data_IF_293585397046
#
_entry.id   IF_293585397046
#
_cell.length_a   1.000
_cell.length_b   1.000
_cell.length_c   1.000
_cell.angle_alpha   90.00
_cell.angle_beta   90.00
_cell.angle_gamma   90.00
#
_symmetry.space_group_name_H-M   'P 1'
#
loop_
_entity.id
_entity.type
_entity.pdbx_description
1 polymer ?
#
# COMPACT_ATOMS: atom_id res chain seq x y z
N UNK A 1 -10.36 4.41 -14.36
CA UNK A 1 -9.72 4.41 -13.55
C UNK A 1 -8.76 2.86 -13.72
N UNK A 2 -7.64 2.99 -13.66
CA UNK A 2 -6.79 1.90 -14.13
C UNK A 2 -7.12 0.97 -12.24
N UNK A 3 -7.70 0.10 -11.77
CA UNK A 3 -7.62 -0.33 -10.99
C UNK A 3 -6.70 -0.86 -10.92
N UNK A 4 -5.41 -0.42 -9.96
CA UNK A 4 -3.81 -0.53 -9.58
C UNK A 4 -4.35 -2.53 -8.59
N UNK A 5 -3.82 -3.59 -9.39
CA UNK A 5 -4.08 -4.69 -8.37
C UNK A 5 -2.86 -4.77 -7.48
N UNK A 6 -3.97 -4.69 -6.10
CA UNK A 6 -3.22 -4.72 -4.78
C UNK A 6 -2.05 -5.23 -4.86
N UNK A 7 -1.15 -4.93 -4.15
CA UNK A 7 -0.07 -5.42 -4.69
C UNK A 7 0.66 -6.79 -3.44
N UNK A 8 -0.38 -7.40 -2.76
CA UNK A 8 -0.77 -8.47 -2.35
C UNK A 8 -1.34 -9.30 -2.89
N UNK A 9 -0.29 -10.44 -3.93
CA UNK A 9 -0.75 -11.21 -4.50
C UNK A 9 -1.41 -12.79 -3.71
N UNK A 10 -2.65 -12.81 -4.05
CA UNK A 10 -3.69 -13.69 -3.53
C UNK A 10 -3.06 -15.38 -4.11
N UNK A 11 -1.91 -16.01 -3.67
CA UNK A 11 -1.65 -16.92 -4.04
C UNK A 11 -2.81 -18.37 -3.60
N UNK A 12 -3.74 -17.90 -2.48
CA UNK A 12 -4.53 -19.08 -1.96
C UNK A 12 -5.91 -17.52 -1.46
N UNK A 13 -6.75 -17.58 -2.50
CA UNK A 13 -7.49 -16.78 -1.89
C UNK A 13 -8.56 -17.07 -0.56
N UNK A 14 -8.89 -18.45 -0.93
CA UNK A 14 -9.64 -19.24 0.01
C UNK A 14 -8.89 -19.33 1.55
N UNK A 15 -8.10 -19.62 1.29
CA UNK A 15 -6.49 -19.49 2.67
C UNK A 15 -6.53 -18.38 3.83
N UNK A 16 -6.39 -17.57 2.89
CA UNK A 16 -6.32 -15.77 3.40
C UNK A 16 -7.67 -15.41 4.05
N UNK A 17 -8.73 -16.00 3.23
CA UNK A 17 -9.97 -15.48 4.36
C UNK A 17 -10.36 -16.04 5.12
N UNK A 18 -10.29 -17.19 5.59
CA UNK A 18 -10.00 -18.80 6.39
C UNK A 18 -9.42 -17.88 7.59
N UNK A 19 -8.16 -17.41 7.33
CA UNK A 19 -7.12 -17.37 8.43
C UNK A 19 -7.20 -15.81 8.84
N UNK A 20 -7.94 -14.91 7.76
CA UNK A 20 -8.75 -13.59 8.48
C UNK A 20 -9.99 -13.41 9.02
N UNK A 21 -11.02 -14.64 8.75
CA UNK A 21 -11.91 -15.21 10.14
C UNK A 21 -11.69 -15.75 11.42
N UNK A 22 -10.12 -16.20 11.39
CA UNK A 22 -9.67 -16.43 12.50
C UNK A 22 -9.13 -15.69 13.41
N UNK A 23 -8.18 -14.98 12.85
CA UNK A 23 -8.26 -13.29 13.06
C UNK A 23 -9.38 -12.40 13.79
N UNK A 24 -10.49 -12.33 13.04
CA UNK A 24 -11.30 -11.46 13.37
C UNK A 24 -12.00 -12.53 15.01
N UNK A 25 -12.20 -13.88 14.73
CA UNK A 25 -12.65 -14.36 16.36
C UNK A 25 -11.69 -14.26 17.09
N UNK A 26 -9.93 -14.49 16.90
CA UNK A 26 -9.12 -14.23 18.36
C UNK A 26 -9.43 -12.57 18.32
N UNK A 27 -9.61 -11.79 17.51
CA UNK A 27 -9.62 -10.52 18.05
C UNK A 27 -10.85 -10.17 19.01
N UNK A 28 -11.90 -10.60 18.33
CA UNK A 28 -12.99 -11.00 19.48
C UNK A 28 -12.91 -11.19 20.80
N UNK A 29 -12.02 -12.48 20.37
CA UNK A 29 -11.94 -13.29 22.07
C UNK A 29 -11.11 -11.86 22.83
N UNK A 30 -10.18 -11.96 22.33
CA UNK A 30 -9.33 -10.49 22.79
C UNK A 30 -10.32 -9.60 23.91
N UNK A 31 -11.31 -8.86 22.69
CA UNK A 31 -11.76 -8.05 23.45
C UNK A 31 -13.06 -8.07 24.28
N UNK A 32 -13.40 -9.35 24.28
CA UNK A 32 -14.24 -10.20 25.56
C UNK A 32 -13.32 -10.21 26.44
N UNK A 33 -11.79 -10.77 26.65
CA UNK A 33 -11.01 -10.49 27.83
C UNK A 33 -11.05 -9.01 28.06
N UNK A 34 -10.47 -8.78 27.65
CA UNK A 34 -10.12 -6.77 27.84
C UNK A 34 -11.43 -6.31 28.84
N UNK A 35 -12.49 -6.52 28.20
CA UNK A 35 -13.80 -5.97 28.90
C UNK A 35 -14.70 -6.88 30.13
N UNK A 36 -13.94 -8.46 30.63
CA UNK A 36 -14.43 -9.24 31.21
C UNK A 36 -15.03 -8.78 32.16
N UNK A 37 -13.71 -8.62 33.20
CA UNK A 37 -14.42 -7.85 34.71
C UNK A 37 -15.20 -7.02 34.88
N UNK A 38 -15.21 -6.26 34.16
CA UNK A 38 -16.45 -4.38 33.83
C UNK A 38 -17.37 -5.20 33.65
N UNK A 39 -17.70 -6.07 32.34
CA UNK A 39 -18.97 -6.63 32.18
C UNK A 39 -19.46 -8.12 33.15
N UNK A 40 -18.66 -8.77 33.66
CA UNK A 40 -18.67 -9.76 34.47
C UNK A 40 -20.23 -9.68 35.11
N UNK A 41 -20.71 -8.80 35.68
CA UNK A 41 -21.99 -8.81 36.11
C UNK A 41 -23.16 -8.90 35.15
N UNK A 42 -23.40 -8.42 34.08
CA UNK A 42 -23.75 -8.49 33.15
C UNK A 42 -24.13 -9.86 32.75
N UNK A 43 -22.26 -10.55 32.41
CA UNK A 43 -22.44 -11.69 32.34
C UNK A 43 -23.08 -12.61 33.06
N UNK A 44 -23.06 -12.57 34.00
CA UNK A 44 -23.55 -13.60 35.04
C UNK A 44 -24.78 -13.61 35.42
N UNK A 45 -25.41 -12.00 35.24
CA UNK A 45 -26.90 -12.15 34.95
C UNK A 45 -27.79 -12.81 33.62
N UNK A 46 -26.92 -13.13 32.47
CA UNK A 46 -27.56 -12.83 31.17
C UNK A 46 -26.67 -14.21 30.25
N UNK A 47 -25.61 -14.46 30.59
CA UNK A 47 -24.77 -15.38 30.67
C UNK A 47 -24.19 -16.45 31.13
N UNK A 48 -24.56 -16.74 32.51
CA UNK A 48 -23.90 -17.54 33.48
C UNK A 48 -22.95 -18.62 33.38
N UNK A 49 -23.63 -19.33 32.14
CA UNK A 49 -22.74 -20.74 32.02
C UNK A 49 -21.44 -20.43 31.09
N UNK A 50 -21.16 -18.83 30.57
CA UNK A 50 -20.08 -18.30 30.14
C UNK A 50 -18.55 -17.86 31.48
N UNK A 51 -19.50 -16.96 32.49
CA UNK A 51 -18.90 -17.09 33.63
C UNK A 51 -18.33 -17.93 34.37
N UNK A 52 -18.59 -19.31 34.69
CA UNK A 52 -18.76 -20.74 35.16
C UNK A 52 -17.46 -21.06 34.29
N UNK A 53 -17.10 -20.83 32.73
CA UNK A 53 -16.23 -21.53 32.43
C UNK A 53 -14.82 -20.29 32.18
N UNK A 54 -15.35 -18.90 32.49
CA UNK A 54 -14.54 -17.92 32.45
C UNK A 54 -13.70 -17.66 33.56
N UNK A 55 -14.45 -17.58 34.66
CA UNK A 55 -13.68 -16.99 36.15
C UNK A 55 -12.54 -17.67 36.45
N UNK A 56 -12.62 -19.32 35.97
CA UNK A 56 -11.61 -19.98 36.42
C UNK A 56 -10.07 -19.17 35.67
N UNK A 57 -10.30 -19.25 34.47
CA UNK A 57 -9.60 -18.36 33.83
C UNK A 57 -8.59 -16.88 34.06
N UNK A 58 -9.53 -16.72 34.64
CA UNK A 58 -9.13 -14.81 35.35
C UNK A 58 -8.69 -14.89 36.81
N UNK A 59 -8.77 -16.60 37.39
CA UNK A 59 -8.34 -16.96 38.65
C UNK A 59 -9.40 -16.12 39.48
N UNK A 60 -10.94 -15.97 39.30
CA UNK A 60 -11.71 -15.80 39.86
C UNK A 60 -12.48 -16.73 40.94
N UNK A 61 -12.47 -16.57 41.85
CA UNK A 61 -13.23 -17.50 42.78
C UNK A 61 -14.34 -16.93 44.04
N UNK A 62 -15.04 -17.75 44.61
CA UNK A 62 -15.67 -17.09 45.79
C UNK A 62 -15.28 -16.82 47.14
N UNK A 63 -15.22 -15.52 47.61
CA UNK A 63 -14.32 -15.30 48.69
C UNK A 63 -15.38 -16.28 49.78
N UNK A 64 -14.21 -16.90 50.31
CA UNK A 64 -14.50 -17.79 51.39
C UNK A 64 -15.35 -17.05 52.85
N UNK A 65 -15.52 -16.17 53.34
CA UNK A 65 -16.05 -15.30 54.25
C UNK A 65 -17.61 -14.75 53.85
N UNK A 66 -17.61 -14.45 52.36
CA UNK A 66 -18.90 -14.27 51.99
C UNK A 66 -19.77 -15.01 51.89
N UNK A 67 -19.06 -16.13 51.04
CA UNK A 67 -19.70 -17.72 50.65
C UNK A 67 -20.14 -18.03 52.28
N UNK A 68 -19.03 -18.58 53.55
CA UNK A 68 -19.49 -18.72 54.77
C UNK A 68 -20.37 -17.67 55.18
N UNK A 69 -20.45 -16.52 55.15
CA UNK A 69 -21.62 -15.59 55.13
C UNK A 69 -23.51 -16.12 55.02
N UNK A 70 -23.14 -16.35 53.06
CA UNK A 70 -24.45 -16.63 52.80
C UNK A 70 -24.78 -18.07 53.21
N UNK A 71 -23.93 -18.93 53.27
CA UNK A 71 -24.57 -20.16 53.95
C UNK A 71 -24.85 -20.66 54.79
N UNK A 72 -24.61 -19.36 56.10
CA UNK A 72 -25.13 -18.88 57.65
C UNK A 72 -26.70 -18.49 57.47
N UNK A 73 -26.81 -17.39 56.43
CA UNK A 73 -28.20 -17.26 56.50
C UNK A 73 -28.81 -18.09 56.07
N UNK A 74 -28.49 -18.71 54.71
CA UNK A 74 -29.63 -20.06 54.67
C UNK A 74 -29.55 -20.65 55.36
N UNK A 75 -28.72 -21.08 56.85
CA UNK A 75 -29.14 -22.33 57.49
C UNK A 75 -30.51 -21.56 58.33
N UNK A 76 -29.60 -20.36 59.41
CA UNK A 76 -30.50 -19.41 59.98
C UNK A 76 -32.50 -19.89 59.38
N UNK A 77 -32.01 -19.28 58.00
CA UNK A 77 -33.77 -19.68 57.26
C UNK A 77 -34.42 -21.05 57.67
N UNK A 78 -33.25 -21.77 57.19
CA UNK A 78 -33.93 -23.61 57.55
C UNK A 78 -34.79 -23.43 58.85
N UNK A 79 -33.53 -22.95 59.80
CA UNK A 79 -34.20 -22.79 61.25
C UNK A 79 -35.27 -22.74 62.15
N UNK A 80 -35.51 -21.21 61.20
CA UNK A 80 -36.34 -20.33 61.54
C UNK A 80 -38.22 -20.73 61.32
N UNK A 81 -38.08 -21.54 59.97
CA UNK A 81 -39.03 -22.49 59.65
C UNK A 81 -39.20 -23.63 60.49
N UNK A 82 -38.44 -24.02 60.85
CA UNK A 82 -38.34 -25.13 61.61
C UNK A 82 -39.03 -25.14 63.62
N UNK A 83 -38.02 -24.14 64.07
CA UNK A 83 -38.22 -24.04 65.24
C UNK A 83 -38.14 -22.98 66.07
N UNK A 84 -38.43 -21.49 64.96
CA UNK A 84 -38.97 -20.43 65.52
C UNK A 84 -37.45 -19.69 66.19
N UNK A 85 -38.18 -17.82 66.05
CA UNK A 85 -36.71 -17.29 66.70
C UNK A 85 -36.09 -17.27 68.00
N UNK A 86 -37.15 -17.69 68.71
CA UNK A 86 -36.33 -17.82 70.51
C UNK A 86 -36.00 -19.10 70.56
N UNK A 87 -35.65 -19.96 69.60
CA UNK A 87 -35.06 -21.77 69.78
C UNK A 87 -33.47 -21.09 70.38
N UNK A 88 -32.68 -22.08 71.12
CA UNK A 88 -31.46 -21.82 71.35
C UNK A 88 -30.32 -22.13 69.93
N UNK A 89 -31.09 -22.99 69.00
CA UNK A 89 -30.23 -23.24 68.05
C UNK A 89 -30.54 -21.82 67.02
N UNK A 90 -31.61 -21.50 66.63
CA UNK A 90 -31.26 -20.18 65.77
C UNK A 90 -30.62 -18.55 66.75
N UNK A 91 -30.51 -18.73 68.09
CA UNK A 91 -29.94 -17.75 68.56
C UNK A 91 -28.63 -17.84 68.48
N UNK A 92 -28.32 -19.06 68.81
CA UNK A 92 -26.37 -19.02 67.78
C UNK A 92 -26.41 -18.84 66.63
N UNK A 93 -27.15 -19.12 65.68
CA UNK A 93 -27.46 -18.41 64.28
C UNK A 93 -27.08 -17.05 64.02
N UNK A 94 -27.78 -16.52 65.01
CA UNK A 94 -27.95 -15.15 65.52
C UNK A 94 -26.13 -14.75 65.61
N UNK A 95 -25.94 -14.77 66.49
CA UNK A 95 -24.81 -14.79 67.13
C UNK A 95 -23.52 -15.44 65.79
N UNK A 96 -23.61 -15.84 65.15
CA UNK A 96 -22.24 -16.12 64.50
C UNK A 96 -23.00 -15.37 63.37
N UNK A 97 -23.95 -15.24 62.74
CA UNK A 97 -24.12 -14.05 61.71
C UNK A 97 -23.49 -12.42 62.10
N UNK A 98 -23.66 -12.40 63.27
CA UNK A 98 -22.94 -10.90 63.79
C UNK A 98 -22.09 -10.82 64.46
N UNK A 99 -21.03 -12.13 64.43
CA UNK A 99 -19.48 -12.19 64.73
C UNK A 99 -18.99 -12.00 63.10
N UNK A 100 -19.61 -12.93 61.82
CA UNK A 100 -19.12 -13.19 60.69
C UNK A 100 -19.57 -11.10 60.31
N UNK A 101 -20.41 -10.48 60.77
CA UNK A 101 -20.92 -9.08 59.99
C UNK A 101 -19.76 -8.10 60.37
N UNK A 102 -19.27 -8.88 62.04
CA UNK A 102 -18.05 -7.78 62.27
C UNK A 102 -16.94 -8.01 61.26
N UNK A 103 -16.74 -9.71 61.63
CA UNK A 103 -15.33 -9.67 60.15
C UNK A 103 -15.33 -9.17 58.96
N UNK A 104 -17.11 -8.86 58.17
CA UNK A 104 -16.60 -8.27 56.93
C UNK A 104 -16.33 -6.94 56.84
N UNK A 105 -16.69 -6.48 58.14
CA UNK A 105 -16.07 -4.51 58.45
C UNK A 105 -14.67 -4.67 58.61
N UNK A 106 -13.82 -5.67 58.91
CA UNK A 106 -12.51 -5.45 59.26
C UNK A 106 -11.68 -6.58 58.12
N UNK A 107 -11.80 -6.93 57.73
CA UNK A 107 -11.53 -8.46 56.60
C UNK A 107 -11.74 -7.25 55.28
N UNK A 108 -11.04 -6.84 54.31
CA UNK A 108 -11.01 -6.69 53.26
C UNK A 108 -11.80 -7.92 51.96
N UNK A 109 -13.39 -8.29 52.74
CA UNK A 109 -13.54 -9.27 52.45
C UNK A 109 -14.50 -8.93 50.39
N UNK A 110 -14.65 -7.37 50.10
CA UNK A 110 -15.57 -7.17 49.35
C UNK A 110 -13.47 -6.62 48.33
N UNK A 111 -12.74 -6.84 47.96
CA UNK A 111 -11.92 -6.01 47.52
C UNK A 111 -11.27 -5.36 46.20
N UNK A 112 -12.28 -6.43 45.28
CA UNK A 112 -11.39 -5.75 43.50
C UNK A 112 -12.56 -6.02 42.46
N UNK A 113 -12.83 -5.73 41.75
CA UNK A 113 -12.71 -4.14 41.07
C UNK A 113 -14.16 -3.02 41.89
N UNK A 114 -15.19 -3.74 42.21
CA UNK A 114 -15.95 -2.97 42.63
C UNK A 114 -16.47 -2.88 44.05
N UNK A 115 -15.82 -3.99 44.37
CA UNK A 115 -16.17 -4.76 45.93
C UNK A 115 -16.34 -3.94 47.01
N UNK A 116 -15.72 -2.51 47.23
CA UNK A 116 -15.86 -1.62 48.41
C UNK A 116 -17.08 -0.73 48.36
N UNK A 117 -17.67 -0.56 46.99
CA UNK A 117 -19.07 -0.06 46.55
C UNK A 117 -19.90 -0.83 47.30
N UNK A 118 -19.88 -2.07 46.53
CA UNK A 118 -20.96 -2.91 47.01
C UNK A 118 -21.18 -2.95 48.50
N UNK A 119 -19.80 -2.99 49.35
CA UNK A 119 -19.71 -3.14 50.83
C UNK A 119 -20.51 -1.83 51.58
N UNK A 120 -20.05 -0.62 50.73
CA UNK A 120 -21.29 0.78 51.17
C UNK A 120 -22.67 0.56 50.67
N UNK A 121 -22.58 -0.09 49.86
CA UNK A 121 -24.68 -0.46 49.63
C UNK A 121 -25.06 -1.10 50.84
N UNK A 122 -24.43 -1.99 50.65
CA UNK A 122 -25.25 -2.93 51.77
C UNK A 122 -24.83 -2.30 52.95
N UNK A 123 -24.02 -1.64 53.74
CA UNK A 123 -23.93 -1.15 55.26
C UNK A 123 -24.93 0.38 54.86
N UNK A 124 -25.24 0.80 53.66
CA UNK A 124 -26.36 2.14 53.75
C UNK A 124 -27.61 1.29 53.56
N UNK A 125 -27.60 0.23 52.80
CA UNK A 125 -29.41 -0.30 53.43
C UNK A 125 -29.35 -0.55 54.43
N UNK A 126 -28.80 -1.52 55.03
CA UNK A 126 -28.70 -2.28 56.68
C UNK A 126 -29.32 -0.64 57.48
N UNK A 127 -28.15 0.20 57.04
CA UNK A 127 -28.46 1.12 58.32
C UNK A 127 -29.76 1.66 58.33
N UNK A 128 -30.42 1.91 57.03
CA UNK A 128 -31.58 2.72 56.41
C UNK A 128 -33.04 1.82 56.91
N UNK A 129 -32.25 0.37 56.95
CA UNK A 129 -33.49 -0.57 57.34
C UNK A 129 -33.68 -0.84 59.20
N UNK A 130 -32.93 -0.20 59.64
CA UNK A 130 -32.24 -0.58 60.86
C UNK A 130 -32.99 0.88 62.04
N UNK A 131 -32.43 1.88 61.29
CA UNK A 131 -32.04 3.57 62.06
C UNK A 131 -30.93 3.64 62.65
N UNK A 132 -30.13 2.68 62.67
CA UNK A 132 -28.60 2.68 63.11
C UNK A 132 -27.96 3.53 62.46
N UNK A 133 -26.51 4.67 63.18
CA UNK A 133 -25.94 5.68 62.87
C UNK A 133 -24.87 4.75 62.17
N UNK A 134 -24.19 3.72 63.06
CA UNK A 134 -22.85 2.64 62.54
C UNK A 134 -23.28 1.68 61.26
N UNK A 135 -22.74 1.16 61.11
CA UNK A 135 -22.61 0.12 59.79
C UNK A 135 -22.75 -1.29 60.79
N UNK A 136 -21.62 -1.03 62.06
CA UNK A 136 -21.80 -2.18 62.74
C UNK A 136 -22.84 -2.59 63.72
N UNK A 137 -23.32 -1.54 64.29
CA UNK A 137 -24.87 -1.59 65.05
C UNK A 137 -26.00 -1.51 64.15
N UNK A 138 -26.13 -1.22 62.93
CA UNK A 138 -26.97 -1.53 61.88
C UNK A 138 -27.03 -3.30 61.72
N UNK A 139 -26.15 -4.36 61.36
CA UNK A 139 -25.29 -5.38 61.35
C UNK A 139 -25.76 -6.24 62.46
N UNK A 140 -25.05 -5.51 63.64
CA UNK A 140 -26.23 -6.26 64.64
C UNK A 140 -27.07 -6.23 65.57
N UNK A 141 -28.26 -5.00 64.93
CA UNK A 141 -29.32 -4.89 65.16
C UNK A 141 -29.52 -5.74 63.89
N UNK A 142 -29.71 -5.57 63.46
CA UNK A 142 -30.68 -6.85 61.76
C UNK A 142 -30.40 -8.21 62.47
N UNK A 143 -29.44 -8.75 62.83
CA UNK A 143 -29.50 -10.16 63.43
C UNK A 143 -29.56 -10.26 64.72
N UNK A 144 -30.41 -9.37 65.51
CA UNK A 144 -31.54 -9.65 66.47
C UNK A 144 -32.73 -10.34 67.06
N UNK A 145 -32.44 -10.81 67.55
CA UNK A 145 -33.93 -11.54 67.74
C UNK A 145 -35.21 -10.96 67.55
N UNK A 146 -34.95 -9.92 68.98
CA UNK A 146 -35.76 -8.67 69.16
C UNK A 146 -36.22 -7.96 67.81
N UNK A 147 -35.47 -7.80 66.97
CA UNK A 147 -35.44 -6.98 65.83
C UNK A 147 -35.86 -7.86 65.01
N UNK A 148 -36.26 -8.77 64.58
CA UNK A 148 -36.45 -9.87 63.78
C UNK A 148 -38.08 -10.31 64.31
N UNK A 149 -38.15 -10.10 65.60
CA UNK A 149 -39.51 -10.49 66.25
C UNK A 149 -40.86 -9.46 66.10
N UNK A 150 -39.99 -7.78 66.31
CA UNK A 150 -40.71 -6.64 66.19
C UNK A 150 -40.89 -6.37 64.56
N UNK A 151 -39.76 -6.72 63.95
CA UNK A 151 -40.21 -6.52 62.20
C UNK A 151 -40.97 -7.22 61.24
N UNK A 152 -41.17 -8.43 61.83
CA UNK A 152 -41.64 -9.81 61.34
C UNK A 152 -40.43 -10.10 60.45
N UNK A 153 -39.68 -11.22 60.71
CA UNK A 153 -38.62 -11.82 60.30
C UNK A 153 -38.54 -12.38 58.73
N UNK A 154 -39.91 -12.59 58.55
CA UNK A 154 -40.17 -12.86 57.02
C UNK A 154 -39.98 -11.86 56.20
N UNK A 155 -40.59 -10.75 56.36
CA UNK A 155 -40.30 -9.40 55.40
C UNK A 155 -38.74 -9.14 55.42
N UNK A 156 -38.47 -9.09 56.30
CA UNK A 156 -36.63 -8.53 56.68
C UNK A 156 -35.35 -9.82 55.88
N UNK A 157 -35.96 -11.10 55.93
CA UNK A 157 -35.57 -12.07 54.40
C UNK A 157 -35.66 -11.69 53.25
N UNK A 158 -36.36 -11.47 52.93
CA UNK A 158 -36.98 -10.68 51.69
C UNK A 158 -36.49 -9.83 51.34
N UNK A 159 -36.06 -8.43 52.49
CA UNK A 159 -35.61 -7.64 51.90
C UNK A 159 -34.11 -8.43 51.85
N UNK A 160 -33.38 -8.76 52.76
CA UNK A 160 -31.89 -9.28 52.56
C UNK A 160 -31.65 -10.12 50.99
N UNK A 161 -32.97 -11.27 50.53
CA UNK A 161 -32.73 -11.45 49.28
C UNK A 161 -33.12 -10.89 48.50
N UNK A 162 -33.51 -9.58 48.03
CA UNK A 162 -33.65 -8.74 47.21
C UNK A 162 -32.46 -7.75 47.54
N UNK A 163 -32.27 -7.32 48.35
CA UNK A 163 -31.40 -5.78 48.32
C UNK A 163 -30.44 -6.26 48.73
N UNK A 164 -29.63 -7.35 49.63
CA UNK A 164 -28.58 -7.90 50.13
C UNK A 164 -27.54 -8.78 49.34
N UNK A 165 -28.66 -9.71 49.62
CA UNK A 165 -27.46 -11.07 48.65
C UNK A 165 -26.85 -11.21 47.17
N UNK A 166 -28.17 -10.40 46.33
CA UNK A 166 -27.50 -10.14 44.84
C UNK A 166 -25.41 -9.74 45.43
N UNK A 167 -25.51 -8.37 46.12
CA UNK A 167 -23.73 -7.94 46.37
C UNK A 167 -22.92 -9.30 46.83
N UNK A 168 -23.15 -10.14 47.61
CA UNK A 168 -22.64 -10.93 48.31
C UNK A 168 -22.33 -12.27 47.08
N UNK A 169 -23.24 -12.36 46.59
CA UNK A 169 -23.52 -13.49 45.27
C UNK A 169 -21.87 -13.06 43.98
N UNK A 170 -22.69 -11.41 44.08
CA UNK A 170 -21.45 -10.72 42.96
C UNK A 170 -19.97 -10.95 43.49
N UNK A 171 -20.36 -10.80 44.65
CA UNK A 171 -18.88 -10.82 45.46
C UNK A 171 -17.76 -11.86 45.15
N UNK A 172 -15.99 -11.43 44.45
CA UNK A 172 -15.65 -12.43 44.23
C UNK A 172 -14.06 -11.87 44.51
N UNK A 173 -12.93 -12.86 44.86
CA UNK A 173 -11.05 -12.47 44.63
C UNK A 173 -10.97 -13.18 43.64
N UNK A 174 -9.58 -12.69 43.26
CA UNK A 174 -8.88 -12.73 42.61
C UNK A 174 -7.54 -13.53 43.06
N UNK A 175 -7.48 -14.27 42.57
CA UNK A 175 -6.31 -15.73 43.20
C UNK A 175 -5.01 -14.42 42.51
N UNK A 176 -3.87 -14.60 43.44
CA UNK A 176 -2.37 -14.43 42.51
C UNK A 176 -1.51 -15.00 42.16
N UNK A 177 -0.74 -14.90 41.65
CA UNK A 177 0.53 -15.84 41.14
C UNK A 177 1.61 -15.50 41.89
N UNK A 178 2.51 -16.62 41.51
CA UNK A 178 4.01 -16.72 42.81
C UNK A 178 4.47 -15.11 42.20
N UNK A 179 4.14 -14.35 41.65
CA UNK A 179 4.73 -12.81 41.51
C UNK A 179 3.97 -11.79 42.27
N UNK A 180 2.91 -12.07 42.74
CA UNK A 180 1.92 -11.44 43.58
C UNK A 180 0.95 -10.46 42.32
N UNK A 181 1.28 -10.87 40.85
CA UNK A 181 -0.18 -9.95 40.10
C UNK A 181 -1.08 -10.78 39.67
N UNK A 182 -2.51 -10.88 39.92
CA UNK A 182 -4.10 -11.51 39.62
C UNK A 182 -3.35 -12.03 38.55
N UNK A 183 -4.05 -13.67 38.93
CA UNK A 183 -3.82 -14.65 37.97
C UNK A 183 -4.41 -14.42 36.62
N UNK A 184 -4.00 -14.66 35.50
CA UNK A 184 -4.78 -14.53 34.18
C UNK A 184 -3.92 -15.82 33.44
N UNK A 185 -4.58 -16.88 33.08
CA UNK A 185 -4.17 -17.77 31.82
C UNK A 185 -5.25 -17.71 30.45
N UNK A 186 -5.19 -16.54 30.06
CA UNK A 186 -5.46 -16.10 29.36
C UNK A 186 -5.06 -16.83 27.85
N UNK A 187 -3.69 -16.17 28.03
CA UNK A 187 -2.90 -16.18 27.41
C UNK A 187 -2.91 -18.09 26.51
N UNK A 188 -3.41 -19.18 27.64
CA UNK A 188 -3.32 -20.10 27.24
C UNK A 188 -4.67 -20.63 25.98
N UNK A 189 -5.59 -19.73 25.95
CA UNK A 189 -6.56 -19.78 25.05
C UNK A 189 -5.91 -18.92 23.78
N UNK A 190 -5.24 -17.99 23.84
CA UNK A 190 -4.85 -16.93 23.01
C UNK A 190 -3.71 -17.75 22.16
N UNK A 191 -2.89 -18.82 22.79
CA UNK A 191 -1.68 -19.71 22.04
C UNK A 191 -1.96 -20.18 20.89
N UNK A 192 -2.89 -21.25 21.37
CA UNK A 192 -3.35 -22.12 19.56
C UNK A 192 -3.46 -20.85 18.38
N UNK A 193 -3.93 -19.79 18.48
CA UNK A 193 -4.30 -18.66 17.85
C UNK A 193 -3.04 -17.94 17.42
N UNK A 194 -1.93 -17.73 18.11
CA UNK A 194 -0.51 -17.02 18.07
C UNK A 194 -0.12 -18.33 17.10
N UNK A 195 0.23 -19.17 17.55
CA UNK A 195 0.71 -20.66 16.71
C UNK A 195 0.56 -20.69 15.24
N UNK A 196 -1.20 -20.13 14.96
CA UNK A 196 -1.56 -20.42 13.52
C UNK A 196 -1.04 -19.31 12.51
N UNK A 197 -1.34 -17.83 13.40
CA UNK A 197 -0.49 -16.48 12.91
C UNK A 197 1.09 -17.06 12.66
N UNK A 198 1.69 -16.87 13.01
CA UNK A 198 3.26 -17.84 13.46
C UNK A 198 3.05 -18.39 12.00
N UNK A 199 2.66 -19.56 11.83
CA UNK A 199 3.38 -20.32 11.21
C UNK A 199 2.94 -19.45 9.35
N UNK A 200 1.33 -18.92 9.78
CA UNK A 200 1.17 -18.13 8.23
C UNK A 200 1.96 -16.80 8.09
N UNK A 201 2.76 -16.61 9.00
CA UNK A 201 3.69 -15.11 9.11
C UNK A 201 4.96 -15.82 8.30
N UNK A 202 5.25 -17.31 9.07
CA UNK A 202 6.36 -17.49 8.46
C UNK A 202 6.42 -17.88 7.34
N UNK A 203 5.42 -18.97 6.72
CA UNK A 203 5.35 -19.04 5.24
C UNK A 203 5.03 -17.81 4.27
N UNK A 204 4.63 -17.03 4.70
CA UNK A 204 4.81 -15.92 3.86
C UNK A 204 6.06 -15.50 3.85
N UNK A 205 6.66 -14.84 4.80
CA UNK A 205 7.89 -14.03 4.75
C UNK A 205 8.96 -15.44 3.91
N UNK A 206 9.04 -16.49 4.01
CA UNK A 206 9.77 -17.40 3.29
C UNK A 206 9.15 -17.48 2.02
N UNK A 207 8.14 -17.66 1.44
CA UNK A 207 7.53 -17.05 -0.25
C UNK A 207 8.10 -15.73 -0.58
N UNK A 208 7.97 -14.75 0.26
CA UNK A 208 8.80 -13.84 -0.44
C UNK A 208 10.52 -13.47 -0.62
N UNK A 209 11.02 -14.53 0.48
CA UNK A 209 12.20 -14.70 0.49
C UNK A 209 12.68 -15.45 -0.75
N UNK A 210 11.69 -16.64 -1.39
CA UNK A 210 12.04 -17.24 -2.38
C UNK A 210 12.18 -16.61 -3.49
N UNK A 211 11.23 -15.58 -3.69
CA UNK A 211 11.26 -14.77 -4.43
C UNK A 211 11.92 -13.95 -4.70
N UNK A 212 12.68 -12.93 -3.70
CA UNK A 212 13.45 -12.03 -3.94
C UNK A 212 14.59 -12.84 -3.15
N UNK A 213 15.57 -13.69 -3.61
CA UNK A 213 16.96 -14.05 -3.39
C UNK A 213 17.59 -12.69 -2.67
N UNK A 214 17.53 -11.82 -3.10
CA UNK A 214 18.68 -10.51 -2.64
C UNK A 214 18.02 -10.09 -1.19
N UNK A 215 16.80 -10.08 -0.76
CA UNK A 215 16.28 -9.85 0.59
C UNK A 215 16.66 -10.97 1.76
N UNK A 216 17.06 -10.43 2.80
CA UNK A 216 17.41 -11.05 4.29
C UNK A 216 16.19 -11.45 4.97
N UNK A 217 16.29 -12.48 5.81
CA UNK A 217 14.78 -12.43 6.40
C UNK A 217 14.18 -11.50 7.41
N UNK A 218 15.46 -10.37 7.89
CA UNK A 218 14.92 -9.58 7.98
C UNK A 218 14.20 -8.62 7.37
N UNK A 219 14.70 -8.08 6.38
CA UNK A 219 14.01 -7.13 5.49
C UNK A 219 12.84 -7.74 4.99
N UNK A 220 12.55 -8.87 4.58
CA UNK A 220 11.23 -9.71 4.40
C UNK A 220 10.53 -9.80 5.31
N UNK A 221 10.84 -9.85 6.67
CA UNK A 221 9.84 -9.60 7.95
C UNK A 221 9.31 -7.90 8.30
N UNK A 222 10.37 -7.35 7.98
CA UNK A 222 9.80 -5.71 7.89
C UNK A 222 8.61 -5.25 6.77
N UNK A 223 8.93 -5.81 6.03
CA UNK A 223 7.44 -5.54 4.35
C UNK A 223 6.33 -6.15 5.40
N UNK A 224 6.35 -7.02 6.48
CA UNK A 224 5.43 -7.05 6.96
C UNK A 224 5.40 -7.23 8.93
N UNK A 225 5.89 -5.93 8.99
CA UNK A 225 6.16 -5.44 9.99
C UNK A 225 4.39 -5.35 10.87
N UNK A 226 3.58 -5.23 10.08
CA UNK A 226 2.18 -4.98 11.15
C UNK A 226 1.65 -6.31 11.43
N UNK A 227 2.44 -7.80 11.05
CA UNK A 227 1.35 -9.20 11.11
C UNK A 227 2.21 -9.46 12.74
N UNK A 228 3.18 -9.29 13.31
CA UNK A 228 3.44 -9.21 14.28
C UNK A 228 3.10 -8.31 15.77
N UNK A 229 2.32 -7.69 15.19
CA UNK A 229 1.47 -7.75 16.05
C UNK A 229 0.44 -8.66 16.51
N UNK A 230 0.22 -9.54 15.83
CA UNK A 230 -0.84 -10.74 16.08
C UNK A 230 0.14 -11.88 17.07
N UNK A 231 1.45 -11.57 17.01
CA UNK A 231 2.47 -12.55 18.09
C UNK A 231 2.62 -11.85 19.09
N UNK A 232 2.07 -10.91 19.55
CA UNK A 232 2.31 -10.17 20.75
C UNK A 232 1.91 -10.97 22.09
N UNK A 233 2.47 -11.26 23.06
CA UNK A 233 1.58 -11.83 24.33
C UNK A 233 0.97 -10.59 24.95
N UNK A 234 1.54 -9.68 25.15
CA UNK A 234 1.29 -8.31 25.36
C UNK A 234 1.05 -7.41 24.44
N UNK A 235 -0.08 -5.81 25.11
CA UNK A 235 -1.01 -4.96 24.19
C UNK A 235 -1.78 -5.73 22.63
N UNK A 236 -2.55 -6.50 23.37
CA UNK A 236 -3.31 -7.55 22.38
C UNK A 236 -4.38 -6.63 21.47
N UNK A 237 -4.55 -5.19 22.02
CA UNK A 237 -5.50 -4.47 21.41
C UNK A 237 -4.85 -4.14 19.84
N UNK A 238 -3.46 -4.24 20.05
CA UNK A 238 -3.01 -3.72 18.49
C UNK A 238 -3.25 -4.86 17.60
N UNK A 239 -3.80 -5.64 17.94
CA UNK A 239 -4.23 -6.82 16.75
C UNK A 239 -5.55 -6.33 15.89
N UNK A 240 -5.98 -5.31 16.24
CA UNK A 240 -7.28 -4.78 15.63
C UNK A 240 -6.54 -4.26 14.17
N UNK A 241 -5.37 -3.59 14.21
CA UNK A 241 -4.70 -3.32 12.97
C UNK A 241 -4.49 -4.36 11.94
N UNK A 242 -3.48 -5.04 12.38
CA UNK A 242 -3.26 -6.35 11.04
C UNK A 242 -4.78 -7.09 10.99
N UNK A 243 -5.61 -7.42 12.02
CA UNK A 243 -7.10 -7.71 11.45
C UNK A 243 -7.92 -6.71 10.65
N UNK A 244 -7.99 -6.18 10.13
CA UNK A 244 -8.36 -4.94 9.90
C UNK A 244 -8.34 -4.70 7.97
N UNK A 245 -6.65 -4.86 8.21
CA UNK A 245 -5.70 -4.72 7.30
C UNK A 245 -6.09 -6.35 6.47
N UNK A 246 -6.19 -7.43 6.78
CA UNK A 246 -6.62 -8.78 6.79
C UNK A 246 -7.54 -8.74 6.21
N UNK A 247 -8.97 -8.39 6.76
CA UNK A 247 -10.20 -8.33 5.82
C UNK A 247 -10.07 -7.40 4.68
N UNK A 248 -9.87 -6.43 4.80
CA UNK A 248 -9.65 -5.47 3.94
C UNK A 248 -9.00 -6.26 2.65
N UNK A 249 -8.19 -6.83 3.25
CA UNK A 249 -7.30 -7.53 1.69
C UNK A 249 -8.16 -8.78 0.96
N UNK A 250 -8.98 -9.72 1.94
CA UNK A 250 -9.86 -10.00 1.28
C UNK A 250 -11.39 -9.64 1.09
N UNK A 251 -11.34 -8.65 1.11
CA UNK A 251 -12.51 -7.72 0.36
C UNK A 251 -14.00 -8.15 1.21
N UNK A 252 -13.92 -8.63 2.63
CA UNK A 252 -14.79 -8.63 3.51
C UNK A 252 -15.02 -7.26 4.50
N UNK A 253 -13.75 -6.35 4.67
CA UNK A 253 -13.71 -4.91 5.13
C UNK A 253 -13.89 -3.90 3.99
N UNK A 254 -14.92 -2.84 3.45
CA UNK A 254 -14.55 -1.98 2.67
C UNK A 254 -13.61 -0.38 3.34
N UNK A 255 -12.49 -0.20 3.21
CA UNK A 255 -11.33 0.49 3.74
C UNK A 255 -11.66 1.79 2.41
N UNK A 256 -12.04 1.73 1.30
CA UNK A 256 -11.63 2.73 0.45
C UNK A 256 -11.87 4.42 0.85
N UNK A 257 -12.68 4.73 1.22
CA UNK A 257 -12.35 6.15 1.37
C UNK A 257 -11.31 6.55 2.87
N UNK A 258 -11.09 5.57 3.06
CA UNK A 258 -9.45 5.61 4.59
C UNK A 258 -8.59 5.44 3.83
N UNK A 259 -8.00 4.67 2.88
CA UNK A 259 -7.26 4.70 1.90
C UNK A 259 -6.92 5.99 0.91
N UNK A 260 -8.34 6.24 0.58
CA UNK A 260 -8.39 7.65 -0.39
C UNK A 260 -7.81 9.07 0.21
N UNK A 261 -7.84 9.01 1.52
CA UNK A 261 -7.71 10.03 2.75
C UNK A 261 -5.91 9.88 3.27
N UNK A 262 -6.28 8.90 3.61
CA UNK A 262 -4.57 8.25 3.63
C UNK A 262 -3.65 8.21 2.46
N UNK A 263 -3.67 7.91 1.31
CA UNK A 263 -3.06 8.26 0.37
C UNK A 263 -3.17 9.51 -0.70
N UNK A 264 -3.78 10.62 -0.26
CA UNK A 264 -3.90 11.72 -0.46
C UNK A 264 -2.24 12.59 0.19
N UNK A 265 -2.32 12.73 1.13
CA UNK A 265 -1.07 13.07 1.33
C UNK A 265 0.27 12.35 1.13
N UNK A 266 0.21 11.02 1.25
CA UNK A 266 1.31 10.41 0.89
C UNK A 266 2.16 10.59 -0.39
N UNK A 267 0.53 10.49 -1.32
CA UNK A 267 0.49 11.53 -3.12
C UNK A 267 1.24 12.26 -2.97
N UNK A 268 0.80 13.13 -2.64
CA UNK A 268 1.67 14.76 -2.32
C UNK A 268 2.77 14.61 -2.31
N UNK A 269 3.28 14.11 -1.43
CA UNK A 269 4.81 14.04 -0.58
C UNK A 269 5.62 13.27 -1.24
N UNK A 270 5.52 11.57 -1.62
CA UNK A 270 5.81 10.74 -2.28
C UNK A 270 5.77 11.26 -4.15
N UNK A 271 4.99 11.77 -4.63
CA UNK A 271 4.78 12.07 -5.90
C UNK A 271 5.26 12.55 -6.81
N UNK A 272 6.01 13.90 -5.77
CA UNK A 272 7.01 14.55 -6.15
C UNK A 272 8.28 13.66 -6.77
N UNK A 273 8.73 13.05 -5.54
CA UNK A 273 10.16 12.27 -5.73
C UNK A 273 9.87 11.66 -6.40
N UNK A 274 9.05 10.57 -6.51
CA UNK A 274 8.69 9.11 -7.74
C UNK A 274 8.28 10.45 -9.23
N UNK A 275 7.73 11.61 -9.55
CA UNK A 275 7.69 12.13 -10.63
C UNK A 275 8.95 12.76 -11.55
N UNK A 276 9.91 12.97 -9.93
CA UNK A 276 11.10 13.62 -10.86
C UNK A 276 11.71 11.87 -11.03
N UNK A 277 12.24 11.05 -10.15
CA UNK A 277 12.92 9.74 -10.83
C UNK A 277 11.89 9.20 -12.12
N UNK A 278 10.75 9.36 -12.14
CA UNK A 278 10.02 8.82 -13.41
C UNK A 278 10.24 9.43 -14.61
N UNK A 279 10.40 10.78 -14.23
CA UNK A 279 10.90 12.08 -15.49
C UNK A 279 12.57 11.77 -15.83
N UNK A 280 13.10 11.16 -15.24
CA UNK A 280 14.87 10.97 -15.50
C UNK A 280 14.83 9.53 -16.50
N UNK A 281 14.17 8.61 -15.97
CA UNK A 281 13.64 7.22 -16.42
C UNK A 281 12.93 7.59 -17.98
N UNK A 282 12.38 8.32 -17.98
CA UNK A 282 11.47 8.21 -19.44
C UNK A 282 12.34 9.21 -20.04
N UNK A 283 13.12 10.08 -19.43
CA UNK A 283 14.30 10.70 -20.03
C UNK A 283 15.39 10.04 -21.07
N UNK A 284 15.89 9.34 -20.07
CA UNK A 284 16.99 8.16 -20.39
C UNK A 284 16.59 7.30 -21.44
N UNK A 285 15.14 7.05 -21.37
CA UNK A 285 14.52 5.52 -22.19
C UNK A 285 14.13 6.45 -24.00
N UNK A 286 14.08 7.80 -23.35
CA UNK A 286 13.89 8.75 -24.88
C UNK A 286 15.31 8.76 -25.39
N UNK A 287 16.58 8.88 -24.63
CA UNK A 287 17.75 9.23 -25.61
C UNK A 287 18.52 7.82 -25.36
N UNK A 288 18.06 6.58 -24.75
CA UNK A 288 18.59 5.32 -25.88
C UNK A 288 17.75 5.16 -27.14
N UNK A 289 16.03 5.47 -27.18
CA UNK A 289 15.67 5.12 -28.40
C UNK A 289 16.48 6.14 -29.27
N UNK A 290 16.89 7.46 -29.30
CA UNK A 290 17.39 8.07 -30.01
C UNK A 290 18.81 7.48 -30.47
N UNK A 291 19.49 6.72 -29.53
CA UNK A 291 20.64 6.26 -29.85
C UNK A 291 20.53 5.31 -30.66
N UNK A 292 19.58 4.40 -30.68
CA UNK A 292 19.09 3.09 -31.20
C UNK A 292 18.55 3.16 -32.92
N UNK A 293 18.39 4.58 -32.79
CA UNK A 293 17.41 5.16 -34.27
C UNK A 293 16.74 4.70 -34.29
N UNK A 294 15.50 4.36 -33.23
CA UNK A 294 14.05 3.29 -33.62
C UNK A 294 13.13 4.67 -33.48
N UNK A 295 13.80 5.86 -33.29
CA UNK A 295 12.82 7.19 -33.22
C UNK A 295 12.33 7.38 -34.79
N UNK A 296 13.24 6.85 -35.90
CA UNK A 296 13.29 7.28 -36.79
C UNK A 296 12.46 6.54 -37.59
N UNK A 297 11.99 5.42 -37.36
CA UNK A 297 11.03 4.48 -37.56
C UNK A 297 9.71 4.24 -37.64
N UNK A 298 9.72 5.52 -35.98
CA UNK A 298 8.17 5.79 -35.65
C UNK A 298 7.63 7.05 -36.35
N UNK A 299 8.82 8.09 -36.61
CA UNK A 299 8.36 9.29 -37.47
C UNK A 299 7.99 8.91 -38.73
N UNK A 300 8.74 7.46 -40.05
CA UNK A 300 8.34 7.01 -41.06
C UNK A 300 7.50 6.82 -41.24
N UNK A 301 6.12 6.26 -40.03
CA UNK A 301 5.06 5.73 -39.80
C UNK A 301 3.97 6.84 -39.96
N UNK A 302 3.92 7.83 -40.64
CA UNK A 302 3.03 9.10 -40.00
C UNK A 302 2.78 10.00 -40.92
N UNK A 303 1.06 10.00 -41.59
CA UNK A 303 0.08 10.95 -42.08
C UNK A 303 -0.40 11.69 -41.34
N UNK A 304 0.03 13.57 -42.16
CA UNK A 304 -0.09 14.38 -41.15
C UNK A 304 -1.58 14.87 -40.59
N UNK A 305 -1.64 15.61 -39.23
CA UNK A 305 -2.26 15.88 -38.52
C UNK A 305 -2.97 15.71 -37.19
N UNK A 306 -2.37 16.22 -36.47
CA UNK A 306 -3.07 16.52 -34.76
C UNK A 306 -2.31 18.03 -34.36
N UNK A 307 -3.29 18.91 -34.54
CA UNK A 307 -3.28 19.93 -33.86
C UNK A 307 -2.88 20.20 -32.15
N UNK A 308 -1.37 20.12 -31.69
CA UNK A 308 -1.47 20.72 -30.75
C UNK A 308 -1.20 21.95 -30.47
N UNK A 309 -1.60 22.89 -30.24
CA UNK A 309 -1.70 24.00 -29.76
C UNK A 309 -0.72 24.48 -28.29
N UNK A 310 0.67 24.05 -28.50
CA UNK A 310 1.38 24.40 -27.19
C UNK A 310 2.78 23.67 -27.73
N UNK A 311 3.45 24.42 -29.24
CA UNK A 311 4.87 24.09 -29.30
C UNK A 311 6.01 24.91 -28.42
N UNK A 312 6.89 24.10 -27.27
CA UNK A 312 7.72 25.22 -26.58
C UNK A 312 8.77 25.09 -27.62
N UNK A 313 8.88 26.47 -27.90
CA UNK A 313 9.77 26.81 -28.16
C UNK A 313 11.83 25.93 -27.48
N UNK A 314 12.08 25.30 -27.86
CA UNK A 314 13.04 25.09 -26.93
C UNK A 314 14.31 24.37 -27.69
N UNK A 315 14.21 24.08 -29.10
CA UNK A 315 15.71 23.68 -29.85
C UNK A 315 16.53 24.80 -29.89
N UNK A 316 17.59 24.76 -29.62
CA UNK A 316 18.82 26.01 -29.35
C UNK A 316 19.62 25.74 -30.98
N UNK A 317 19.55 27.29 -31.05
CA UNK A 317 20.22 27.64 -32.43
C UNK A 317 21.30 26.85 -32.76
N UNK A 318 22.26 26.50 -31.79
CA UNK A 318 23.75 25.83 -31.70
C UNK A 318 23.06 24.21 -32.56
N UNK A 319 22.33 23.71 -31.94
CA UNK A 319 21.36 22.83 -32.16
C UNK A 319 21.21 22.38 -34.18
N UNK A 320 20.75 24.05 -34.59
CA UNK A 320 20.36 23.30 -35.71
C UNK A 320 21.59 23.81 -36.68
N UNK A 321 22.05 24.24 -36.20
CA UNK A 321 23.56 24.53 -36.92
C UNK A 321 24.83 23.41 -36.85
N UNK A 322 24.69 22.61 -35.97
CA UNK A 322 25.19 21.39 -35.94
C UNK A 322 24.73 20.15 -36.69
N UNK A 323 23.59 20.44 -37.00
CA UNK A 323 22.49 19.08 -37.46
C UNK A 323 23.11 19.86 -39.46
N UNK A 324 22.67 21.24 -39.34
CA UNK A 324 22.79 21.93 -40.62
C UNK A 324 25.00 21.32 -41.20
N UNK A 325 25.34 21.29 -40.24
CA UNK A 325 26.62 21.14 -40.50
C UNK A 325 27.08 19.38 -40.71
N UNK A 326 26.24 18.71 -39.90
CA UNK A 326 25.98 17.66 -40.09
C UNK A 326 25.58 16.97 -41.52
N UNK A 327 24.37 17.41 -41.96
CA UNK A 327 23.50 17.01 -43.52
C UNK A 327 24.61 17.73 -44.16
N UNK A 328 25.54 18.81 -44.32
CA UNK A 328 26.09 19.33 -45.23
C UNK A 328 27.74 17.77 -45.74
N UNK A 329 27.64 17.43 -44.30
CA UNK A 329 28.77 16.60 -44.44
C UNK A 329 28.58 14.96 -45.13
N UNK A 330 27.38 14.93 -44.95
CA UNK A 330 26.47 13.43 -45.07
C UNK A 330 26.41 13.57 -46.88
N UNK A 331 25.98 15.40 -46.85
CA UNK A 331 25.53 15.21 -48.18
C UNK A 331 26.67 15.00 -49.39
N UNK A 332 27.92 15.64 -49.15
CA UNK A 332 29.05 15.41 -49.85
C UNK A 332 29.56 14.16 -50.11
N UNK A 333 30.13 13.86 -48.87
CA UNK A 333 30.93 12.60 -48.66
C UNK A 333 29.89 11.16 -48.97
N UNK A 334 28.72 11.40 -48.82
CA UNK A 334 28.01 10.30 -48.87
C UNK A 334 26.65 10.09 -49.78
N UNK A 335 25.86 11.10 -50.13
CA UNK A 335 24.88 11.36 -50.98
C UNK A 335 25.33 11.85 -52.56
N UNK A 336 26.03 12.68 -52.38
CA UNK A 336 26.57 12.92 -53.59
C UNK A 336 27.33 11.70 -54.66
N UNK A 337 28.00 10.95 -54.35
CA UNK A 337 28.37 9.65 -55.15
C UNK A 337 27.17 9.01 -55.13
N UNK A 338 26.26 8.75 -54.34
CA UNK A 338 25.27 7.75 -54.83
C UNK A 338 24.21 8.28 -55.45
N UNK A 339 24.20 9.72 -55.66
CA UNK A 339 23.44 9.95 -56.92
C UNK A 339 23.84 10.58 -58.43
N UNK A 340 25.48 10.12 -58.28
CA UNK A 340 26.08 10.44 -59.44
C UNK A 340 25.52 10.12 -60.92
N UNK A 341 25.07 8.66 -60.49
CA UNK A 341 24.27 7.84 -61.83
C UNK A 341 23.29 8.16 -62.18
N UNK A 342 22.26 9.18 -61.44
CA UNK A 342 21.37 9.86 -61.94
C UNK A 342 21.90 10.91 -62.59
N UNK A 343 22.65 11.63 -62.02
CA UNK A 343 23.14 12.68 -62.40
C UNK A 343 23.65 12.31 -63.87
N UNK A 344 24.22 11.42 -64.31
CA UNK A 344 24.87 10.95 -65.46
C UNK A 344 23.78 10.79 -66.24
N UNK A 345 22.87 10.17 -66.29
CA UNK A 345 21.60 9.90 -66.81
C UNK A 345 20.95 11.33 -67.29
N UNK A 346 21.10 12.22 -66.48
CA UNK A 346 20.28 13.59 -66.90
C UNK A 346 21.22 14.22 -67.97
N UNK A 347 22.48 13.86 -67.52
CA UNK A 347 23.28 14.51 -68.74
C UNK A 347 23.09 13.98 -69.95
N UNK A 348 22.59 12.66 -69.83
CA UNK A 348 23.01 11.98 -71.36
C UNK A 348 21.62 12.47 -71.62
N UNK A 349 20.84 12.33 -70.73
CA UNK A 349 18.94 13.27 -71.28
C UNK A 349 19.38 14.64 -72.20
N UNK A 350 20.17 15.42 -71.53
CA UNK A 350 20.53 16.89 -72.27
C UNK A 350 21.04 16.72 -72.87
N UNK A 351 22.11 15.55 -72.92
CA UNK A 351 23.09 15.78 -74.76
C UNK A 351 21.92 15.38 -75.88
N UNK A 352 21.44 14.22 -75.00
CA UNK A 352 20.51 13.45 -76.12
C UNK A 352 19.74 14.62 -77.04
N UNK A 353 18.98 14.94 -76.28
CA UNK A 353 17.94 15.88 -76.24
C UNK A 353 18.29 17.36 -77.71
N UNK A 354 19.59 17.34 -76.92
CA UNK A 354 20.41 18.75 -77.44
C UNK A 354 21.09 18.23 -78.98
N UNK A 355 21.25 17.29 -79.31
CA UNK A 355 21.97 16.60 -80.28
C UNK A 355 20.64 16.44 -81.22
N UNK A 356 19.54 15.78 -80.99
CA UNK A 356 18.38 16.16 -81.56
C UNK A 356 17.71 16.69 -82.57
N UNK A 357 18.24 18.08 -81.57
CA UNK A 357 17.22 19.29 -82.04
C UNK A 357 18.56 20.47 -82.87
N UNK A 358 19.54 19.15 -83.48
CA UNK A 358 20.59 20.11 -83.89
C UNK A 358 20.47 20.11 -85.94
N UNK A 359 20.02 21.10 -86.50
CA UNK A 359 19.90 20.83 -87.80
C UNK A 359 21.06 19.45 -88.62
N UNK A 360 20.44 18.86 -89.28
CA UNK A 360 21.58 17.18 -89.67
C UNK A 360 21.53 15.92 -89.18
N UNK A 361 20.97 16.19 -87.98
CA UNK A 361 21.39 14.98 -87.04
C UNK A 361 20.22 14.30 -87.03
N UNK A 362 18.80 14.47 -88.29
CA UNK A 362 17.95 13.34 -88.34
C UNK A 362 18.40 12.59 -89.95
N UNK A 363 19.03 13.52 -90.44
CA UNK A 363 19.44 12.66 -91.88
C UNK A 363 20.19 11.73 -91.23
N UNK A 364 21.25 11.76 -90.48
CA UNK A 364 21.83 10.66 -89.73
C UNK A 364 21.58 9.35 -89.78
N UNK A 365 20.47 9.55 -89.25
CA UNK A 365 19.67 8.33 -88.81
C UNK A 365 19.09 7.50 -89.56
N UNK A 366 19.44 7.75 -90.93
CA UNK A 366 18.77 6.79 -91.87
C UNK A 366 19.98 6.50 -92.92
N UNK A 367 21.12 5.80 -92.51
CA UNK A 367 22.27 5.94 -92.65
C UNK A 367 22.55 4.12 -91.95
N UNK A 368 22.51 2.81 -92.81
CA UNK A 368 22.38 1.87 -92.26
C UNK A 368 24.05 1.27 -91.48
N UNK A 369 23.70 1.23 -90.17
CA UNK A 369 24.97 1.05 -89.05
C UNK A 369 25.86 2.21 -88.37
N UNK A 370 24.86 3.36 -89.03
CA UNK A 370 25.36 4.80 -88.12
C UNK A 370 24.15 4.54 -86.82
N UNK A 371 23.43 4.23 -86.69
CA UNK A 371 22.86 4.45 -85.38
C UNK A 371 23.65 3.84 -84.02
N UNK A 372 24.10 2.64 -83.76
CA UNK A 372 24.64 2.34 -82.78
C UNK A 372 26.03 3.44 -82.61
N UNK A 373 26.50 3.61 -83.54
CA UNK A 373 28.00 4.49 -83.40
C UNK A 373 27.33 6.13 -82.45
N UNK A 374 25.84 6.41 -83.27
CA UNK A 374 25.31 8.19 -82.52
C UNK A 374 24.79 7.55 -80.78
N UNK A 375 24.39 6.80 -80.58
CA UNK A 375 24.04 6.02 -79.18
C UNK A 375 24.94 5.86 -78.25
N UNK A 376 26.02 5.38 -78.66
CA UNK A 376 27.58 5.03 -77.78
C UNK A 376 28.54 6.35 -78.12
N UNK A 377 28.40 7.15 -78.76
CA UNK A 377 28.92 8.25 -79.02
C UNK A 377 28.54 9.28 -77.63
N UNK A 378 26.67 9.53 -77.68
CA UNK A 378 26.16 10.02 -76.80
C UNK A 378 26.39 9.40 -75.51
N UNK A 379 26.60 7.82 -75.05
CA UNK A 379 26.82 7.21 -73.79
C UNK A 379 28.31 7.95 -73.43
N UNK A 380 29.07 7.84 -74.53
CA UNK A 380 30.85 8.19 -74.37
C UNK A 380 30.98 9.30 -73.69
N UNK A 381 30.07 10.30 -74.38
CA UNK A 381 30.24 11.69 -73.86
C UNK A 381 29.76 12.09 -73.30
N UNK A 382 27.88 11.56 -72.49
CA UNK A 382 27.93 11.69 -71.31
C UNK A 382 28.34 11.60 -70.25
N UNK A 383 28.81 10.41 -70.03
CA UNK A 383 29.93 9.63 -69.32
C UNK A 383 30.84 10.39 -68.99
N UNK A 384 31.92 10.73 -70.08
CA UNK A 384 32.85 11.59 -69.92
C UNK A 384 32.90 12.91 -69.64
N UNK A 385 31.45 13.92 -69.97
CA UNK A 385 31.44 15.30 -69.67
C UNK A 385 31.01 14.86 -67.99
N UNK A 386 29.89 14.03 -67.32
CA UNK A 386 29.55 13.86 -66.54
C UNK A 386 31.15 13.51 -64.96
N UNK A 387 31.72 12.36 -65.62
CA UNK A 387 32.44 11.75 -64.67
C UNK A 387 33.74 13.29 -65.11
N UNK A 388 33.98 14.08 -65.69
CA UNK A 388 34.55 14.93 -65.97
C UNK A 388 34.14 16.41 -64.79
N UNK A 389 33.12 16.29 -65.20
CA UNK A 389 32.42 17.31 -63.62
C UNK A 389 32.56 16.66 -62.20
N UNK A 390 32.39 15.50 -62.54
CA UNK A 390 32.47 14.93 -61.14
C UNK A 390 34.13 15.10 -60.56
N UNK A 391 35.24 14.55 -61.54
CA UNK A 391 36.15 14.92 -61.18
C UNK A 391 36.58 16.21 -61.22
N UNK A 392 36.26 17.10 -61.43
CA UNK A 392 36.36 18.85 -61.43
C UNK A 392 35.85 19.15 -60.06
N UNK A 393 34.65 18.80 -60.46
CA UNK A 393 34.38 19.12 -58.79
C UNK A 393 35.18 18.61 -57.63
N UNK A 394 35.19 17.08 -57.11
CA UNK A 394 35.82 17.16 -56.59
C UNK A 394 37.11 16.89 -56.17
N UNK A 395 37.85 17.27 -57.18
CA UNK A 395 39.51 17.38 -57.62
C UNK A 395 39.48 18.77 -57.58
N UNK A 396 38.94 19.45 -57.41
CA UNK A 396 38.96 21.53 -57.33
C UNK A 396 39.12 21.58 -56.10
N UNK A 397 38.35 20.71 -54.93
CA UNK A 397 38.47 20.83 -53.91
C UNK A 397 40.06 20.67 -53.11
N UNK A 398 40.96 20.28 -53.79
CA UNK A 398 42.26 20.20 -53.51
C UNK A 398 43.22 21.63 -53.72
N UNK A 399 42.92 22.48 -54.82
CA UNK A 399 44.23 23.30 -55.21
C UNK A 399 43.60 24.10 -54.13
N UNK A 400 44.46 25.56 -53.87
CA UNK A 400 44.20 26.83 -53.09
C UNK A 400 43.51 27.32 -53.38
N UNK A 401 42.95 27.88 -54.80
CA UNK A 401 41.90 28.36 -54.83
C UNK A 401 40.38 28.31 -55.02
N UNK A 402 40.49 26.62 -55.03
CA UNK A 402 39.31 25.37 -55.02
C UNK A 402 39.14 25.48 -53.27
N UNK A 403 40.24 25.35 -52.70
CA UNK A 403 39.82 25.46 -51.04
C UNK A 403 39.49 26.78 -50.57
N UNK A 404 39.71 28.36 -51.53
CA UNK A 404 38.64 29.41 -50.27
C UNK A 404 37.11 29.51 -51.55
N UNK A 405 36.66 28.44 -52.26
CA UNK A 405 35.31 28.15 -53.01
C UNK A 405 34.84 27.77 -52.49
N UNK A 406 35.25 26.22 -51.71
CA UNK A 406 35.03 25.28 -50.94
C UNK A 406 34.66 25.98 -49.65
N UNK A 407 35.48 26.25 -48.75
CA UNK A 407 34.85 27.27 -47.60
C UNK A 407 34.11 28.31 -47.53
N UNK A 408 34.00 28.52 -48.75
CA UNK A 408 32.61 29.47 -49.40
C UNK A 408 31.42 28.72 -49.28
N UNK A 409 31.46 28.23 -50.33
CA UNK A 409 30.45 27.13 -50.65
C UNK A 409 29.48 26.18 -49.27
N UNK A 410 31.04 26.12 -48.44
CA UNK A 410 30.41 24.91 -47.47
C UNK A 410 29.94 25.76 -46.29
N UNK A 411 30.00 27.46 -45.91
CA UNK A 411 29.70 28.58 -44.95
C UNK A 411 28.10 28.66 -45.14
N UNK A 412 27.82 28.97 -46.79
CA UNK A 412 26.76 29.69 -47.67
C UNK A 412 25.55 28.54 -47.29
N UNK A 413 26.03 27.83 -47.79
CA UNK A 413 25.55 26.14 -47.84
C UNK A 413 25.06 25.79 -46.27
N UNK A 414 25.55 25.58 -45.60
CA UNK A 414 25.21 25.40 -44.06
C UNK A 414 24.61 26.60 -43.34
N UNK A 415 24.73 27.52 -43.97
CA UNK A 415 23.88 29.26 -43.56
C UNK A 415 22.44 28.95 -44.24
N UNK A 416 22.24 28.57 -45.73
CA UNK A 416 21.39 28.54 -46.15
C UNK A 416 20.63 27.57 -45.43
N UNK A 417 21.30 25.98 -44.96
CA UNK A 417 20.68 25.19 -44.42
C UNK A 417 20.01 25.23 -43.30
N UNK A 418 20.77 26.18 -42.45
CA UNK A 418 20.46 26.72 -41.39
C UNK A 418 19.56 27.51 -41.65
N UNK A 419 19.10 28.16 -42.06
CA UNK A 419 18.05 29.22 -41.84
C UNK A 419 16.70 28.46 -42.50
N UNK A 420 16.93 27.55 -43.32
CA UNK A 420 15.73 27.02 -44.19
C UNK A 420 15.12 26.34 -43.14
N UNK A 421 16.48 25.43 -42.18
CA UNK A 421 15.76 24.80 -40.56
C UNK A 421 15.35 25.80 -39.84
N UNK A 422 15.94 26.90 -39.84
CA UNK A 422 14.90 27.60 -38.89
C UNK A 422 14.03 28.70 -38.81
N UNK A 423 13.57 28.39 -40.54
CA UNK A 423 12.29 29.44 -40.69
C UNK A 423 10.92 28.81 -40.23
N UNK A 424 10.11 29.56 -39.45
CA UNK A 424 8.90 29.14 -38.60
C UNK A 424 8.20 28.25 -38.91
N UNK A 425 8.02 28.00 -40.93
CA UNK A 425 7.03 26.80 -41.30
C UNK A 425 7.65 25.70 -41.20
N UNK A 426 9.11 25.59 -41.45
CA UNK A 426 9.72 24.09 -41.91
C UNK A 426 9.95 23.98 -40.16
N UNK A 427 10.45 24.69 -38.79
CA UNK A 427 10.60 24.62 -37.82
C UNK A 427 9.72 24.17 -37.30
N UNK A 428 8.45 24.42 -36.80
CA UNK A 428 6.96 24.23 -36.91
C UNK A 428 6.47 22.56 -37.66
N UNK A 429 6.95 22.44 -38.47
CA UNK A 429 6.77 20.96 -39.21
C UNK A 429 7.27 19.78 -38.27
N UNK A 430 8.56 20.08 -38.64
CA UNK A 430 9.63 19.40 -37.16
C UNK A 430 9.28 19.41 -36.21
N UNK A 431 8.73 20.24 -35.84
CA UNK A 431 8.15 20.21 -34.23
C UNK A 431 7.14 19.15 -34.09
N UNK A 432 6.26 19.49 -34.73
CA UNK A 432 5.03 18.62 -35.09
C UNK A 432 5.10 17.36 -35.15
N UNK A 433 6.07 16.89 -36.23
CA UNK A 433 6.85 15.60 -36.22
C UNK A 433 6.96 14.95 -34.96
N UNK A 434 8.24 15.76 -34.47
CA UNK A 434 8.51 15.14 -33.27
C UNK A 434 7.66 14.89 -32.02
N UNK A 435 6.70 16.05 -31.87
CA UNK A 435 5.40 16.02 -30.85
C UNK A 435 4.75 14.67 -31.23
N UNK A 436 4.67 14.42 -32.66
CA UNK A 436 3.72 12.88 -32.46
C UNK A 436 4.47 11.97 -32.20
N UNK A 437 6.02 11.81 -32.36
CA UNK A 437 6.83 10.72 -32.23
C UNK A 437 6.29 10.60 -30.61
N UNK A 438 6.95 11.70 -29.83
CA UNK A 438 7.71 11.63 -28.44
C UNK A 438 5.38 11.23 -27.87
N UNK A 439 4.00 11.65 -28.25
CA UNK A 439 3.56 11.08 -28.41
C UNK A 439 3.16 9.80 -28.27
N UNK A 440 3.78 8.96 -29.62
CA UNK A 440 3.88 7.38 -29.59
C UNK A 440 4.59 6.91 -28.74
N UNK A 441 5.68 7.59 -28.09
CA UNK A 441 6.56 7.02 -27.10
C UNK A 441 5.72 6.71 -26.27
N UNK A 442 5.06 8.13 -25.54
CA UNK A 442 4.45 8.20 -24.00
C UNK A 442 3.34 6.57 -24.10
N UNK A 443 2.80 6.89 -25.49
CA UNK A 443 1.57 5.47 -24.86
C UNK A 443 2.33 4.19 -24.81
N UNK A 444 3.43 3.84 -25.45
CA UNK A 444 3.92 2.98 -25.32
C UNK A 444 4.70 2.53 -23.89
N UNK A 445 4.94 3.25 -23.53
CA UNK A 445 5.51 3.60 -22.23
C UNK A 445 4.76 3.11 -21.07
N UNK A 446 3.72 4.17 -20.83
CA UNK A 446 2.56 3.71 -19.74
C UNK A 446 1.96 2.89 -20.21
N UNK A 447 1.93 1.88 -21.84
CA UNK A 447 0.68 0.39 -21.72
C UNK A 447 2.51 -0.51 -21.28
N UNK A 448 3.46 -0.22 -21.47
CA UNK A 448 4.78 -1.26 -20.83
C UNK A 448 4.81 -0.95 -18.85
N UNK A 449 4.48 0.03 -18.24
CA UNK A 449 4.70 0.05 -17.29
C UNK A 449 3.53 -0.30 -16.63
N UNK A 450 2.51 -0.32 -17.05
CA UNK A 450 1.12 -0.70 -16.64
C UNK A 450 0.99 -2.56 -17.10
N UNK A 451 1.98 -3.10 -18.06
CA UNK A 451 1.73 -4.57 -17.47
C UNK A 451 2.80 -5.04 -17.28
N UNK A 452 4.02 -4.47 -16.68
CA UNK A 452 5.23 -4.35 -15.84
C UNK A 452 4.68 -3.91 -14.17
N UNK A 453 3.50 -3.78 -13.82
CA UNK A 453 3.66 -3.79 -12.40
C UNK A 453 3.84 -2.93 -11.17
N UNK A 454 3.47 -2.80 -10.08
CA UNK A 454 4.38 -1.44 -9.36
C UNK A 454 6.01 -1.97 -8.58
N UNK A 455 5.88 -3.15 -8.64
CA UNK A 455 6.91 -3.98 -8.05
C UNK A 455 8.08 -3.17 -8.95
N UNK A 456 8.59 -3.09 -9.91
CA UNK A 456 9.10 -3.31 -10.92
C UNK A 456 9.67 -2.03 -10.73
N UNK A 457 8.63 -0.69 -11.06
CA UNK A 457 8.77 0.57 -10.69
C UNK A 457 9.39 0.75 -9.27
N UNK A 458 8.82 -0.05 -8.28
CA UNK A 458 9.64 -0.02 -7.06
C UNK A 458 11.17 0.10 -6.50
N UNK A 459 11.23 -1.18 -7.63
CA UNK A 459 12.89 -1.83 -6.92
C UNK A 459 13.60 -0.84 -8.57
N UNK A 460 13.30 -0.20 -9.48
CA UNK A 460 14.14 0.05 -9.89
C UNK A 460 14.28 1.61 -9.23
N UNK A 461 12.94 2.84 -8.55
CA UNK A 461 13.46 3.43 -7.63
C UNK A 461 14.12 3.41 -6.43
N UNK A 462 14.36 2.24 -5.96
CA UNK A 462 15.20 1.85 -5.14
C UNK A 462 16.73 2.05 -5.06
N UNK A 463 16.84 1.28 -6.66
CA UNK A 463 18.29 1.25 -7.40
C UNK A 463 18.95 2.55 -7.81
N UNK A 464 17.67 3.52 -8.16
CA UNK A 464 18.41 4.73 -8.94
C UNK A 464 18.70 5.83 -7.60
N UNK A 465 17.88 5.68 -6.72
CA UNK A 465 18.17 6.00 -5.07
C UNK A 465 19.83 5.42 -4.70
N UNK A 466 19.78 4.49 -4.27
CA UNK A 466 21.28 4.01 -4.28
C UNK A 466 22.83 4.64 -5.32
N UNK A 467 22.23 4.83 -6.38
CA UNK A 467 23.34 5.51 -7.78
C UNK A 467 23.00 6.51 -7.40
N UNK A 468 22.18 7.75 -7.02
CA UNK A 468 22.05 9.06 -6.86
C UNK A 468 22.60 9.27 -5.03
N UNK A 469 22.75 8.20 -3.89
CA UNK A 469 23.28 9.00 -2.81
C UNK A 469 24.89 7.98 -3.29
#
# INVERSE_FOLDING_TARGET
MVKFKSYFERHYPNLERVIAIIALVNLALVFFDLTYLNLRPVYRQYLSPVTQVYDPVKGIKAHPLTERYSSQVEQLKSQLDQTGLRSQPTQNSLSDLQNLSQQLSTERAFAEPHGDLALVAIQQALRSRTGQLSAQDAFSQFWSADYLEQANWQTELEFWDRQIRPFFQGNYYRTVNRWGAPTDYFWLIDLPFVLIFAVDILARISATRRRNPDLTWVEAGLRRWYDLFLLLPFWRGWRALPVALRLYQVDLLALEAVQAEAQRDVIVTVGADIAGIAGIEIIEQLQDSIRQGELLNWIALIDPVADSENSVDLVAEEEITAIASRLYQVGVDNILPQVQPDIEELVQHSIARTLEQMPGYPQLNYLPGLEQVSVQMIKHLSHSVAQGLYRSVAGSLLDARGAEITARLQHNLREALASELSQYNTRKEIESRLVSALDKFKIKYVKALAEAGGETLANHTELLRKQLS
#
